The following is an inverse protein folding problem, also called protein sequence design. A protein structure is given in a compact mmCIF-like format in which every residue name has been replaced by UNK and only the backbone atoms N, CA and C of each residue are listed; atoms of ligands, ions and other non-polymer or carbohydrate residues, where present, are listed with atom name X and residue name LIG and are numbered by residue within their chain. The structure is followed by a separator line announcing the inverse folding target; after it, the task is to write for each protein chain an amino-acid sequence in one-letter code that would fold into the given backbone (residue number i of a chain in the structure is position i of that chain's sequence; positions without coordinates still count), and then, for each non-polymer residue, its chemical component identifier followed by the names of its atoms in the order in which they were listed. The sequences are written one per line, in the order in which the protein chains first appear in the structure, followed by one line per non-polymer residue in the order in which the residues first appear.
data_IF_350176231103
#
_entry.id   IF_350176231103
#
_cell.length_a   1.000
_cell.length_b   1.000
_cell.length_c   1.000
_cell.angle_alpha   90.00
_cell.angle_beta   90.00
_cell.angle_gamma   90.00
#
_symmetry.space_group_name_H-M   'P 1'
#
loop_
_entity.id
_entity.type
_entity.pdbx_description
1 polymer ?
#
# COMPACT_ATOMS: atom_id res chain seq x y z
N UNK A 1 23.02 -26.84 -11.57
CA UNK A 1 22.99 -25.38 -11.68
C UNK A 1 21.38 -24.99 -11.56
N UNK A 2 21.27 -23.99 -10.57
CA UNK A 2 19.83 -23.57 -10.42
C UNK A 2 19.73 -22.07 -11.33
N UNK A 3 19.35 -21.68 -12.59
CA UNK A 3 19.20 -21.16 -13.20
C UNK A 3 18.49 -19.87 -12.33
N UNK A 4 18.99 -18.87 -11.93
CA UNK A 4 18.14 -18.33 -11.13
C UNK A 4 17.27 -17.38 -12.01
N UNK A 5 15.90 -17.75 -12.01
CA UNK A 5 15.14 -16.75 -12.79
C UNK A 5 15.20 -15.50 -12.00
N UNK A 6 14.82 -14.46 -13.02
CA UNK A 6 15.63 -13.23 -12.41
C UNK A 6 14.05 -12.60 -11.98
N UNK A 7 14.06 -11.88 -11.00
CA UNK A 7 12.50 -11.86 -10.03
C UNK A 7 11.69 -10.60 -11.66
N UNK A 8 10.43 -10.74 -11.35
CA UNK A 8 9.46 -10.54 -12.38
C UNK A 8 8.61 -9.16 -11.61
N UNK A 9 8.96 -7.91 -12.18
CA UNK A 9 7.80 -6.61 -11.86
C UNK A 9 7.08 -6.33 -13.16
N UNK A 10 6.13 -6.06 -13.23
CA UNK A 10 5.34 -5.40 -14.01
C UNK A 10 4.57 -3.85 -13.38
N UNK A 11 4.63 -3.27 -14.63
CA UNK A 11 3.60 -1.76 -14.49
C UNK A 11 2.50 -2.09 -15.48
N UNK A 12 1.34 -2.51 -14.73
CA UNK A 12 -0.01 -2.15 -15.21
C UNK A 12 -0.84 -1.26 -15.45
N UNK A 13 -1.36 -0.60 -16.23
CA UNK A 13 -1.82 0.37 -16.79
C UNK A 13 -3.01 0.67 -17.83
N UNK A 14 -3.93 1.70 -17.62
CA UNK A 14 -4.99 2.13 -18.97
C UNK A 14 -4.35 3.11 -19.69
N UNK A 15 -5.04 1.90 -21.11
CA UNK A 15 -4.64 3.22 -21.88
C UNK A 15 -5.05 4.52 -21.83
N UNK A 16 -6.29 5.01 -21.28
CA UNK A 16 -6.93 6.28 -21.38
C UNK A 16 -6.24 7.22 -20.70
N UNK A 17 -5.23 6.64 -19.53
CA UNK A 17 -4.01 7.26 -18.27
C UNK A 17 -2.43 7.45 -18.52
N UNK A 18 -1.85 6.22 -19.66
CA UNK A 18 -1.18 6.02 -19.61
C UNK A 18 -0.26 7.10 -19.67
N UNK A 19 -0.17 8.16 -20.89
CA UNK A 19 0.31 9.25 -21.12
C UNK A 19 0.24 10.62 -19.92
N UNK A 20 -0.37 10.42 -18.76
CA UNK A 20 -0.38 11.25 -18.06
C UNK A 20 1.15 11.04 -17.18
N UNK A 21 1.69 12.86 -16.75
CA UNK A 21 2.93 12.97 -16.05
C UNK A 21 2.63 11.76 -14.81
N UNK A 22 1.97 11.15 -13.85
CA UNK A 22 2.29 10.54 -12.69
C UNK A 22 2.83 9.01 -13.20
N UNK A 23 1.96 8.63 -14.26
CA UNK A 23 2.27 7.14 -15.12
C UNK A 23 3.22 6.70 -15.67
N UNK A 24 3.74 7.99 -16.63
CA UNK A 24 5.20 8.44 -17.17
C UNK A 24 5.93 8.38 -16.01
N UNK A 25 6.15 8.84 -15.45
CA UNK A 25 7.34 9.22 -14.35
C UNK A 25 7.37 8.02 -13.64
N UNK A 26 6.31 6.94 -13.14
CA UNK A 26 6.53 5.56 -12.61
C UNK A 26 7.39 5.01 -13.30
N UNK A 27 6.96 4.83 -14.34
CA UNK A 27 7.14 3.81 -15.84
C UNK A 27 8.65 4.59 -15.69
N UNK A 28 9.26 5.50 -15.70
CA UNK A 28 10.56 5.71 -15.98
C UNK A 28 11.44 5.58 -14.88
N UNK A 29 10.42 5.75 -13.66
CA UNK A 29 11.72 4.90 -12.59
C UNK A 29 11.54 3.51 -12.24
N UNK A 30 10.79 2.62 -12.60
CA UNK A 30 10.68 1.44 -12.35
C UNK A 30 11.49 0.80 -13.70
N UNK A 31 11.36 1.37 -14.98
CA UNK A 31 12.27 0.59 -16.07
C UNK A 31 14.50 1.09 -15.57
N UNK A 32 14.37 2.25 -15.03
CA UNK A 32 15.91 2.60 -14.14
C UNK A 32 16.09 1.38 -12.88
N UNK A 33 14.86 1.73 -12.26
CA UNK A 33 15.12 0.64 -11.07
C UNK A 33 14.96 -0.71 -11.33
N UNK A 34 14.34 -1.78 -12.44
CA UNK A 34 15.01 -2.90 -13.02
C UNK A 34 15.94 -3.27 -13.74
N UNK A 35 16.27 -2.00 -14.31
CA UNK A 35 17.66 -2.06 -14.96
C UNK A 35 18.98 -2.16 -13.93
N UNK A 36 19.05 -1.69 -12.64
CA UNK A 36 19.42 -1.61 -11.60
C UNK A 36 19.97 -2.49 -11.11
N UNK A 37 18.80 -3.45 -11.13
CA UNK A 37 18.44 -4.28 -9.70
C UNK A 37 18.45 -5.88 -11.00
N UNK A 38 18.71 -5.36 -12.21
CA UNK A 38 18.34 -6.83 -13.40
C UNK A 38 17.48 -7.51 -13.01
N UNK A 39 16.34 -6.71 -12.90
CA UNK A 39 15.00 -7.34 -13.07
C UNK A 39 14.24 -7.41 -14.13
N UNK A 40 13.54 -8.54 -14.29
CA UNK A 40 12.92 -8.69 -15.71
C UNK A 40 11.61 -7.64 -15.56
N UNK A 41 11.38 -6.83 -16.02
CA UNK A 41 10.86 -5.64 -16.74
C UNK A 41 10.14 -5.77 -17.29
N UNK A 42 8.26 -5.45 -17.34
CA UNK A 42 7.16 -5.41 -19.02
C UNK A 42 6.44 -4.12 -18.40
N UNK A 43 5.80 -3.32 -19.17
CA UNK A 43 5.17 -2.46 -18.97
C UNK A 43 3.61 -3.11 -20.08
N UNK A 44 2.70 -3.08 -19.19
CA UNK A 44 1.44 -3.59 -19.77
C UNK A 44 0.19 -2.53 -19.33
N UNK A 45 -0.78 -2.51 -20.83
CA UNK A 45 -1.89 -1.92 -20.91
C UNK A 45 -2.94 -2.89 -20.76
N UNK A 46 -4.02 -2.43 -19.77
CA UNK A 46 -4.99 -3.79 -19.49
C UNK A 46 -6.02 -4.22 -20.76
N UNK A 47 -5.95 -3.49 -21.79
CA UNK A 47 -6.70 -3.94 -22.68
C UNK A 47 -5.64 -5.36 -24.02
N UNK A 48 -4.90 -5.18 -23.14
CA UNK A 48 -3.98 -6.36 -23.92
C UNK A 48 -3.65 -7.70 -23.20
N UNK A 49 -4.44 -7.56 -22.37
CA UNK A 49 -4.34 -8.86 -21.26
C UNK A 49 -5.50 -9.70 -21.64
N UNK A 50 -5.55 -10.88 -21.89
CA UNK A 50 -6.47 -11.72 -22.11
C UNK A 50 -6.48 -12.74 -20.66
N UNK A 51 -7.52 -13.16 -20.35
CA UNK A 51 -7.36 -14.38 -19.01
C UNK A 51 -8.24 -15.16 -19.48
N UNK A 52 -7.49 -16.34 -19.32
CA UNK A 52 -7.74 -17.51 -19.61
C UNK A 52 -8.05 -18.48 -18.14
N UNK A 53 -8.81 -19.49 -18.61
CA UNK A 53 -9.10 -20.94 -17.78
C UNK A 53 -9.32 -21.87 -18.76
N UNK A 54 -8.11 -22.83 -18.37
CA UNK A 54 -7.65 -23.73 -19.25
C UNK A 54 -7.89 -25.15 -18.32
N UNK A 55 -8.58 -26.31 -18.84
CA UNK A 55 -8.85 -27.57 -17.82
C UNK A 55 -8.78 -26.96 -16.23
N UNK A 56 -9.32 -26.04 -15.92
CA UNK A 56 -9.35 -25.51 -14.18
C UNK A 56 -8.18 -24.97 -13.62
N UNK A 57 -7.18 -24.70 -15.03
CA UNK A 57 -5.85 -24.08 -14.30
C UNK A 57 -6.42 -22.20 -14.98
N UNK A 58 -5.59 -21.33 -14.06
CA UNK A 58 -5.77 -19.85 -14.53
C UNK A 58 -3.84 -19.96 -15.01
N UNK A 59 -4.59 -19.00 -16.30
CA UNK A 59 -3.64 -18.33 -17.32
C UNK A 59 -3.59 -17.21 -17.97
N UNK A 60 -2.62 -16.48 -19.09
CA UNK A 60 -3.05 -15.05 -19.28
C UNK A 60 -2.37 -15.10 -20.57
N UNK A 61 -2.83 -14.29 -21.69
CA UNK A 61 -2.20 -14.29 -22.84
C UNK A 61 -1.90 -12.37 -22.91
N UNK A 62 -1.30 -11.58 -23.64
CA UNK A 62 -0.62 -10.94 -24.16
C UNK A 62 -0.14 -10.67 -25.19
N UNK A 63 -1.17 -9.97 -26.29
CA UNK A 63 -1.45 -9.67 -27.53
C UNK A 63 -1.06 -11.14 -28.60
N UNK A 64 -1.58 -12.14 -27.61
CA UNK A 64 -1.61 -13.43 -28.35
C UNK A 64 -0.51 -13.86 -27.78
N UNK A 65 0.41 -13.91 -27.26
CA UNK A 65 1.08 -14.73 -26.60
C UNK A 65 0.84 -15.28 -25.02
N UNK A 66 1.25 -16.45 -25.05
CA UNK A 66 0.74 -16.85 -24.05
C UNK A 66 1.91 -16.85 -22.14
N UNK A 67 1.19 -16.14 -21.49
CA UNK A 67 2.46 -15.93 -20.11
C UNK A 67 2.43 -17.12 -19.59
N UNK A 68 4.01 -17.91 -19.61
CA UNK A 68 4.12 -19.14 -18.84
C UNK A 68 4.76 -18.76 -17.07
N UNK A 69 6.05 -17.44 -16.82
CA UNK A 69 5.82 -17.30 -16.18
C UNK A 69 5.48 -15.71 -15.48
N UNK A 70 4.89 -15.40 -14.88
CA UNK A 70 4.18 -14.44 -13.87
C UNK A 70 4.96 -13.48 -13.22
N UNK A 71 4.58 -12.26 -13.08
CA UNK A 71 5.35 -11.36 -12.37
C UNK A 71 5.11 -11.34 -10.99
N UNK A 72 6.04 -11.41 -9.73
CA UNK A 72 5.76 -11.52 -8.65
C UNK A 72 5.00 -10.38 -7.97
N UNK A 73 5.79 -8.83 -8.73
CA UNK A 73 5.02 -7.93 -7.73
C UNK A 73 4.34 -7.17 -9.34
N UNK A 74 3.34 -6.35 -9.25
CA UNK A 74 2.66 -5.80 -10.42
C UNK A 74 2.01 -4.14 -9.65
N UNK A 75 2.78 -3.13 -10.37
CA UNK A 75 2.26 -2.03 -9.98
C UNK A 75 0.98 -1.44 -10.71
N UNK A 76 -0.15 -1.22 -10.16
CA UNK A 76 -0.93 -1.11 -11.01
C UNK A 76 -1.74 0.05 -11.27
N UNK A 77 -2.03 0.90 -12.17
CA UNK A 77 -2.18 2.22 -11.90
C UNK A 77 -3.99 2.16 -12.94
N UNK A 78 -4.79 2.34 -11.86
CA UNK A 78 -6.46 2.47 -12.95
C UNK A 78 -7.07 3.81 -13.00
N UNK A 79 -7.93 4.48 -13.83
CA UNK A 79 -8.37 5.52 -13.55
C UNK A 79 -10.05 5.08 -12.30
N UNK A 80 -9.62 5.52 -11.51
CA UNK A 80 -10.77 5.14 -9.93
C UNK A 80 -12.10 5.62 -10.81
N UNK A 81 -12.42 6.63 -11.18
CA UNK A 81 -13.89 7.01 -11.27
C UNK A 81 -14.40 6.12 -12.39
N UNK A 82 -13.48 5.55 -13.37
CA UNK A 82 -13.96 4.78 -14.40
C UNK A 82 -13.21 3.22 -14.60
N UNK A 83 -12.92 3.07 -13.21
CA UNK A 83 -12.92 1.51 -13.05
C UNK A 83 -14.26 0.98 -13.03
N UNK A 84 -14.74 0.09 -14.73
CA UNK A 84 -15.38 -0.48 -15.07
C UNK A 84 -15.22 -2.17 -13.45
N UNK A 85 -16.18 -1.55 -12.64
CA UNK A 85 -16.06 -2.83 -11.73
C UNK A 85 -16.01 -4.73 -11.97
N UNK A 86 -16.53 -4.77 -13.34
CA UNK A 86 -16.34 -5.76 -13.43
C UNK A 86 -15.24 -6.46 -14.83
N UNK A 87 -14.69 -5.30 -16.00
CA UNK A 87 -13.41 -5.63 -16.35
C UNK A 87 -12.13 -5.54 -16.30
N UNK A 88 -12.18 -4.51 -15.18
CA UNK A 88 -10.70 -4.28 -15.03
C UNK A 88 -10.36 -5.10 -13.65
N UNK A 89 -11.12 -4.56 -12.53
CA UNK A 89 -11.57 -5.43 -11.71
C UNK A 89 -11.55 -6.40 -11.46
N UNK A 90 -11.39 -7.74 -12.60
CA UNK A 90 -11.60 -9.14 -13.41
C UNK A 90 -9.76 -9.38 -13.67
N UNK A 91 -9.41 -8.47 -14.12
CA UNK A 91 -7.79 -8.49 -14.37
C UNK A 91 -7.17 -8.68 -13.65
N UNK A 92 -7.69 -7.57 -12.50
CA UNK A 92 -6.36 -7.13 -11.29
C UNK A 92 -6.88 -8.91 -10.28
N UNK A 93 -8.03 -9.05 -10.02
CA UNK A 93 -8.22 -10.45 -9.17
C UNK A 93 -7.98 -11.64 -9.71
N UNK A 94 -7.96 -11.62 -10.79
CA UNK A 94 -7.45 -13.15 -12.00
C UNK A 94 -5.75 -12.44 -11.52
N UNK A 95 -4.56 -11.85 -11.24
CA UNK A 95 -3.36 -11.40 -11.69
C UNK A 95 -3.55 -11.88 -9.60
N UNK A 96 -3.98 -11.52 -8.70
CA UNK A 96 -3.80 -11.38 -7.39
C UNK A 96 -4.00 -13.43 -7.50
N UNK A 97 -5.00 -13.92 -7.67
CA UNK A 97 -5.62 -15.19 -7.54
C UNK A 97 -3.97 -16.33 -8.39
N UNK A 98 -3.69 -15.34 -8.98
CA UNK A 98 -2.69 -16.26 -9.32
C UNK A 98 -1.01 -15.84 -8.97
N UNK A 99 -1.45 -15.57 -7.52
CA UNK A 99 -0.18 -15.35 -6.62
C UNK A 99 0.38 -14.05 -6.97
N UNK A 100 0.27 -13.01 -7.90
CA UNK A 100 0.80 -11.76 -8.22
C UNK A 100 0.64 -10.64 -6.75
N UNK A 101 1.60 -9.71 -6.36
CA UNK A 101 1.33 -8.98 -5.35
C UNK A 101 1.24 -7.89 -6.18
N UNK A 102 -0.19 -7.43 -5.84
CA UNK A 102 -0.37 -5.93 -6.61
C UNK A 102 -0.39 -4.38 -5.59
N UNK A 103 -0.19 -3.68 -6.09
CA UNK A 103 0.04 -2.60 -5.87
C UNK A 103 -0.65 -1.69 -6.39
N UNK A 104 -2.10 -1.02 -6.22
CA UNK A 104 -2.36 -1.61 -5.25
C UNK A 104 -3.51 -2.57 -5.82
N UNK A 105 -3.94 -3.44 -4.41
CA UNK A 105 -4.16 -4.46 -4.55
C UNK A 105 -5.72 -4.22 -4.85
N UNK A 106 -7.02 -5.05 -5.57
CA UNK A 106 -8.13 -5.28 -6.09
C UNK A 106 -8.88 -4.24 -5.75
N UNK A 107 -9.05 -4.93 -3.65
CA UNK A 107 -9.98 -4.52 -2.69
C UNK A 107 -9.68 -3.26 -2.56
N UNK A 108 -8.54 -2.55 -2.39
CA UNK A 108 -8.04 -1.44 -1.71
C UNK A 108 -8.70 -0.48 -3.12
N UNK A 109 -8.48 -0.98 -3.75
CA UNK A 109 -9.13 -0.10 -5.18
C UNK A 109 -10.26 0.34 -5.24
N UNK A 110 -11.24 -0.93 -5.14
CA UNK A 110 -12.74 -1.01 -4.76
C UNK A 110 -13.09 0.06 -3.84
N UNK A 111 -12.36 0.35 -2.60
CA UNK A 111 -12.86 0.50 -0.98
C UNK A 111 -12.61 2.30 -1.39
N UNK A 112 -11.35 2.30 -2.43
CA UNK A 112 -11.60 3.87 -2.88
C UNK A 112 -12.87 4.32 -4.30
N UNK A 113 -13.28 3.52 -4.90
CA UNK A 113 -13.80 4.00 -6.10
C UNK A 113 -15.38 4.78 -5.48
N UNK A 114 -15.89 4.16 -4.29
CA UNK A 114 -17.24 4.81 -4.05
C UNK A 114 -17.11 5.36 -2.72
N UNK A 115 -16.60 6.77 -2.42
CA UNK A 115 -16.55 7.82 -1.09
C UNK A 115 -17.30 6.88 -0.16
N UNK A 116 -18.55 6.69 -0.21
CA UNK A 116 -19.47 6.34 0.92
C UNK A 116 -18.74 4.79 1.18
N UNK A 117 -18.24 3.54 0.47
CA UNK A 117 -17.96 2.75 0.91
C UNK A 117 -16.79 2.97 1.72
N UNK A 118 -15.51 3.92 1.09
CA UNK A 118 -14.51 4.35 1.95
C UNK A 118 -15.17 4.65 3.15
N UNK A 119 -16.38 5.49 3.68
CA UNK A 119 -16.63 6.12 4.92
C UNK A 119 -16.91 5.40 5.81
N UNK A 120 -17.74 3.90 5.42
CA UNK A 120 -18.13 2.55 6.19
C UNK A 120 -17.19 1.60 6.56
N UNK A 121 -16.09 1.79 5.60
CA UNK A 121 -15.04 1.11 6.23
C UNK A 121 -14.34 1.94 7.34
N UNK A 122 -14.12 3.31 7.25
CA UNK A 122 -13.20 3.92 8.20
C UNK A 122 -13.95 4.35 9.64
N UNK A 123 -15.47 4.57 9.30
CA UNK A 123 -16.29 4.44 10.44
C UNK A 123 -16.35 3.56 11.39
N UNK A 124 -16.04 2.36 10.55
CA UNK A 124 -15.85 0.68 11.84
C UNK A 124 -14.44 0.56 12.61
N UNK A 125 -13.73 1.71 12.17
CA UNK A 125 -12.40 2.03 13.17
C UNK A 125 -12.13 2.97 13.94
N UNK A 126 -13.06 3.88 14.10
CA UNK A 126 -13.30 5.28 15.10
C UNK A 126 -12.65 6.03 13.89
N UNK A 127 -12.53 6.10 12.79
CA UNK A 127 -11.84 7.42 12.48
C UNK A 127 -12.20 8.34 12.39
N UNK A 128 -11.80 9.96 12.23
CA UNK A 128 -12.21 10.83 12.30
C UNK A 128 -13.36 11.62 11.12
N UNK A 129 -14.51 11.45 10.73
CA UNK A 129 -14.87 11.91 9.49
C UNK A 129 -16.12 12.32 9.56
N UNK A 130 -16.52 13.46 8.81
CA UNK A 130 -17.66 14.53 8.68
C UNK A 130 -18.85 13.65 8.54
N UNK A 131 -19.94 14.25 9.14
CA UNK A 131 -21.10 13.18 9.21
C UNK A 131 -21.78 13.38 7.78
N UNK A 132 -22.48 11.97 7.16
CA UNK A 132 -22.36 11.99 5.74
C UNK A 132 -23.39 10.81 5.88
N UNK A 133 -24.27 11.34 4.58
CA UNK A 133 -25.48 10.70 4.31
C UNK A 133 -25.39 10.57 2.77
N UNK A 134 -26.34 9.04 2.76
CA UNK A 134 -26.17 8.77 0.99
C UNK A 134 -27.25 8.17 0.71
N UNK A 135 -27.44 8.30 -0.02
CA UNK A 135 -29.66 8.14 -0.59
C UNK A 135 -29.22 7.54 -2.09
N UNK A 136 -30.10 6.11 -1.73
CA UNK A 136 -30.04 4.84 -3.02
C UNK A 136 -30.37 4.87 -4.52
N UNK A 137 -31.79 6.61 -4.04
CA UNK A 137 -32.41 6.94 -5.04
C UNK A 137 -32.45 7.93 -5.89
N UNK A 138 -32.53 8.35 -6.88
CA UNK A 138 -32.53 9.12 -7.60
C UNK A 138 -33.68 10.47 -7.87
N UNK A 139 -34.83 9.45 -7.63
CA UNK A 139 -36.38 10.34 -7.86
C UNK A 139 -36.61 11.33 -6.85
N UNK A 140 -36.35 10.96 -5.93
CA UNK A 140 -36.64 12.21 -4.47
C UNK A 140 -35.94 12.75 -4.38
N UNK A 141 -34.81 13.53 -4.51
CA UNK A 141 -34.01 14.73 -3.79
C UNK A 141 -34.52 14.82 -2.01
N UNK A 142 -35.44 15.62 -2.74
CA UNK A 142 -36.20 16.51 -1.18
C UNK A 142 -36.54 15.52 -0.27
N UNK A 143 -36.89 14.17 -0.31
CA UNK A 143 -36.70 13.37 1.28
C UNK A 143 -35.38 13.01 1.75
N UNK A 144 -34.17 13.30 0.64
CA UNK A 144 -32.90 13.44 1.54
C UNK A 144 -32.62 14.63 1.91
N UNK A 145 -32.86 15.23 1.74
CA UNK A 145 -32.79 17.26 2.50
C UNK A 145 -33.80 16.96 3.90
N UNK A 146 -35.09 16.17 3.47
CA UNK A 146 -35.67 16.35 4.95
C UNK A 146 -34.86 15.63 6.02
N UNK A 147 -35.10 14.49 5.21
CA UNK A 147 -33.34 13.20 6.34
C UNK A 147 -32.00 13.98 6.80
N UNK A 148 -31.85 14.82 6.21
CA UNK A 148 -30.92 15.65 6.11
C UNK A 148 -30.85 16.63 6.68
N UNK A 149 -32.16 17.39 7.34
CA UNK A 149 -31.89 18.26 7.82
C UNK A 149 -31.91 18.30 9.86
N UNK A 150 -31.43 17.32 10.00
CA UNK A 150 -30.35 16.44 11.20
C UNK A 150 -29.02 17.55 10.81
N UNK A 151 -28.01 17.82 9.55
CA UNK A 151 -27.20 18.50 9.13
C UNK A 151 -27.37 19.63 9.18
N UNK A 152 -27.33 20.61 9.62
CA UNK A 152 -26.99 22.07 9.96
C UNK A 152 -26.37 22.58 8.89
N UNK A 153 -26.85 23.57 8.18
CA UNK A 153 -26.15 24.20 6.84
C UNK A 153 -24.76 25.50 7.30
N UNK A 154 -24.00 25.25 6.19
CA UNK A 154 -24.12 24.57 4.92
C UNK A 154 -23.72 23.17 4.67
N UNK A 155 -24.41 22.70 3.88
CA UNK A 155 -23.72 21.13 3.54
C UNK A 155 -23.10 21.10 2.23
N UNK A 156 -22.27 20.66 2.09
CA UNK A 156 -21.30 19.82 0.71
C UNK A 156 -21.93 18.73 0.28
N UNK A 157 -22.78 18.98 -1.07
CA UNK A 157 -23.16 17.65 -1.42
C UNK A 157 -22.14 16.99 -2.72
N UNK A 158 -21.59 15.78 -2.93
CA UNK A 158 -20.91 15.62 -3.72
C UNK A 158 -21.58 14.22 -4.19
N UNK A 159 -21.58 13.69 -5.59
CA UNK A 159 -21.03 12.69 -6.24
C UNK A 159 -20.05 11.44 -5.38
N UNK A 160 -21.63 10.37 -5.60
CA UNK A 160 -20.50 8.80 -5.01
C UNK A 160 -18.94 8.39 -5.79
N UNK A 161 -18.83 9.18 -7.36
CA UNK A 161 -17.50 8.31 -7.80
C UNK A 161 -17.74 10.14 -8.44
N UNK A 162 -16.26 10.88 -8.47
CA UNK A 162 -15.90 11.54 -9.71
C UNK A 162 -14.36 11.90 -8.81
N UNK A 163 -13.85 13.14 -9.51
CA UNK A 163 -12.62 13.55 -9.77
C UNK A 163 -12.29 15.01 -9.92
N UNK A 164 -11.27 16.12 -9.35
CA UNK A 164 -10.73 17.19 -9.83
C UNK A 164 -11.69 18.53 -9.22
N UNK A 165 -11.30 19.60 -8.76
CA UNK A 165 -11.89 20.72 -8.45
C UNK A 165 -10.64 21.45 -7.70
N UNK A 166 -9.77 21.35 -7.06
CA UNK A 166 -8.94 22.20 -6.24
C UNK A 166 -7.70 22.92 -7.08
N UNK A 167 -7.42 24.12 -6.49
CA UNK A 167 -6.06 24.83 -6.39
C UNK A 167 -5.10 24.21 -5.13
N UNK A 168 -3.91 23.86 -5.53
CA UNK A 168 -3.03 23.20 -3.95
C UNK A 168 -2.05 24.67 -4.20
N UNK A 169 -1.76 24.47 -2.57
CA UNK A 169 -0.69 25.27 -1.76
C UNK A 169 0.23 24.14 -1.11
N UNK A 170 1.30 24.49 -0.84
CA UNK A 170 2.03 23.51 -0.05
C UNK A 170 1.21 23.94 1.50
N UNK A 171 1.36 23.09 2.28
CA UNK A 171 1.02 23.24 4.13
C UNK A 171 1.61 22.16 4.34
N UNK A 172 2.25 22.40 5.89
CA UNK A 172 2.84 21.93 6.28
C UNK A 172 1.61 20.88 7.35
N UNK A 173 1.88 18.95 6.93
CA UNK A 173 1.36 18.83 7.95
C UNK A 173 1.43 18.49 9.55
N UNK A 174 0.64 18.58 10.09
CA UNK A 174 1.03 17.96 11.79
C UNK A 174 1.16 16.44 11.93
N UNK A 175 2.05 16.17 12.94
CA UNK A 175 2.11 14.83 13.33
C UNK A 175 0.89 14.10 12.90
N UNK A 176 -0.17 14.76 14.12
CA UNK A 176 -1.56 14.11 13.85
C UNK A 176 -2.42 13.84 12.57
N UNK A 177 -2.15 14.65 11.51
CA UNK A 177 -2.46 14.70 10.36
C UNK A 177 -1.62 13.05 9.34
N UNK A 178 -0.39 13.52 9.78
CA UNK A 178 0.21 12.25 9.05
C UNK A 178 0.32 10.84 9.73
N UNK A 179 0.16 10.46 10.86
CA UNK A 179 -0.58 9.89 11.65
C UNK A 179 -2.05 9.21 11.30
N UNK A 180 -2.64 10.21 11.08
CA UNK A 180 -4.30 9.87 10.59
C UNK A 180 -4.24 9.55 8.94
N UNK A 181 -3.67 9.56 7.92
CA UNK A 181 -2.92 9.60 6.64
C UNK A 181 -2.71 8.12 6.93
N UNK A 182 -1.91 7.96 7.61
CA UNK A 182 -0.75 6.40 7.57
C UNK A 182 -1.93 5.37 8.40
N UNK A 183 -2.60 5.33 9.21
CA UNK A 183 -3.76 5.07 9.77
C UNK A 183 -5.15 4.59 8.30
N UNK A 184 -5.63 6.07 7.70
CA UNK A 184 -6.26 5.29 7.22
C UNK A 184 -5.90 4.51 5.73
N UNK A 185 -4.37 4.89 5.17
CA UNK A 185 -3.59 3.74 4.00
C UNK A 185 -3.91 2.42 4.52
N UNK A 186 -3.35 1.99 5.99
CA UNK A 186 -3.41 0.57 6.96
C UNK A 186 -5.07 -0.08 6.50
N UNK A 187 -5.73 0.64 7.39
CA UNK A 187 -7.40 0.39 7.27
C UNK A 187 -7.53 -0.04 5.53
N UNK A 188 -7.78 0.87 4.89
CA UNK A 188 -7.92 0.71 3.53
C UNK A 188 -6.90 -0.31 2.40
N UNK A 189 -5.68 -0.72 3.05
CA UNK A 189 -4.89 -1.73 2.47
C UNK A 189 -4.26 -0.79 1.34
N UNK A 190 -3.91 0.25 1.71
CA UNK A 190 -3.37 1.00 0.15
C UNK A 190 -1.78 0.52 0.27
N UNK A 191 -0.97 0.57 -0.69
CA UNK A 191 0.32 0.53 -0.91
C UNK A 191 0.44 2.15 -1.24
N UNK A 192 -0.33 2.69 -2.78
CA UNK A 192 0.29 4.11 -2.87
C UNK A 192 -1.47 5.09 -3.15
N UNK A 193 -1.51 5.45 -2.31
CA UNK A 193 -2.50 6.72 -1.87
C UNK A 193 -2.69 8.08 -1.72
N UNK A 194 -3.43 8.60 -2.12
CA UNK A 194 -3.44 10.01 -1.40
C UNK A 194 -4.75 10.09 -0.67
N UNK A 195 -4.48 10.75 0.71
CA UNK A 195 -5.53 11.10 2.04
C UNK A 195 -5.66 12.35 1.90
N UNK A 196 -7.25 12.75 1.40
CA UNK A 196 -7.60 13.98 1.79
C UNK A 196 -8.15 14.72 2.91
N UNK A 197 -7.47 15.35 3.75
CA UNK A 197 -8.04 15.72 5.23
C UNK A 197 -8.82 17.10 5.15
N UNK A 198 -9.97 17.11 5.93
CA UNK A 198 -10.02 18.69 6.28
C UNK A 198 -9.77 19.30 7.58
N UNK A 199 -9.21 19.97 7.84
CA UNK A 199 -8.65 20.92 9.24
C UNK A 199 -10.10 21.47 9.81
N UNK A 200 -10.18 21.39 10.89
CA UNK A 200 -11.51 21.74 11.87
C UNK A 200 -10.81 22.94 12.60
N UNK A 201 -11.62 23.97 13.12
CA UNK A 201 -11.62 25.26 13.93
C UNK A 201 -10.59 24.78 14.54
N UNK A 202 -10.82 23.90 15.71
CA UNK A 202 -9.66 23.43 16.79
C UNK A 202 -7.81 22.80 16.53
N UNK A 203 -7.85 23.12 15.25
CA UNK A 203 -7.02 22.22 14.57
C UNK A 203 -6.54 20.68 14.55
N UNK A 204 -7.52 19.79 14.74
CA UNK A 204 -8.19 18.37 14.93
C UNK A 204 -8.63 18.67 13.07
N UNK A 205 -8.10 17.29 12.66
CA UNK A 205 -8.55 16.66 11.44
C UNK A 205 -9.47 15.68 11.45
N UNK A 206 -10.16 15.50 10.23
CA UNK A 206 -10.89 14.24 9.86
C UNK A 206 -11.13 14.07 8.50
N UNK A 207 -11.04 13.34 7.93
CA UNK A 207 -10.63 12.28 6.85
C UNK A 207 -11.73 12.57 5.85
N UNK A 208 -11.37 13.64 4.72
CA UNK A 208 -12.51 13.55 3.83
C UNK A 208 -12.57 12.36 2.32
N UNK A 209 -11.48 11.99 1.89
CA UNK A 209 -11.44 11.04 0.72
C UNK A 209 -10.31 10.72 0.39
N UNK A 210 -10.02 9.34 -0.38
CA UNK A 210 -9.14 8.66 0.13
C UNK A 210 -8.52 8.03 -1.34
N UNK A 211 -7.66 7.90 -1.91
CA UNK A 211 -7.35 8.07 -3.79
C UNK A 211 -6.51 7.03 -3.76
N UNK A 212 -6.82 6.09 -4.72
CA UNK A 212 -5.93 4.87 -4.92
C UNK A 212 -5.09 5.09 -6.04
N UNK A 213 -5.50 6.13 -7.18
CA UNK A 213 -4.46 6.60 -8.24
C UNK A 213 -3.92 8.04 -8.12
N UNK A 214 -3.95 8.38 -6.81
CA UNK A 214 -3.19 9.39 -6.47
C UNK A 214 -2.25 10.16 -7.52
N UNK A 215 -2.66 11.68 -8.02
CA UNK A 215 -1.89 12.67 -9.00
C UNK A 215 -0.84 13.29 -7.88
N UNK A 216 0.36 13.02 -8.04
CA UNK A 216 2.00 14.11 -7.49
C UNK A 216 2.68 14.59 -8.20
N UNK A 217 2.15 15.15 -9.33
CA UNK A 217 2.63 16.60 -9.94
C UNK A 217 3.07 17.61 -8.93
N UNK A 218 2.04 18.25 -8.23
CA UNK A 218 1.86 19.21 -7.24
C UNK A 218 3.09 18.96 -6.06
N UNK A 219 2.97 17.80 -5.52
CA UNK A 219 3.51 16.88 -4.55
C UNK A 219 5.14 17.25 -4.78
N UNK A 220 5.94 16.70 -6.11
CA UNK A 220 6.87 16.69 -6.64
C UNK A 220 7.29 17.97 -6.64
N UNK A 221 6.63 18.92 -7.31
CA UNK A 221 7.51 20.29 -7.48
C UNK A 221 7.67 20.81 -5.94
N UNK A 222 6.43 20.80 -5.21
CA UNK A 222 6.64 21.66 -3.72
C UNK A 222 7.16 20.97 -3.29
N UNK A 223 7.41 19.77 -2.96
CA UNK A 223 8.24 19.28 -1.68
C UNK A 223 9.41 19.09 -2.75
N UNK A 224 10.01 19.02 -3.75
CA UNK A 224 10.99 18.54 -4.21
C UNK A 224 11.70 17.07 -4.16
N UNK A 225 10.57 16.13 -3.94
CA UNK A 225 10.61 14.76 -4.64
C UNK A 225 10.16 13.91 -5.31
N UNK A 226 11.33 13.14 -5.45
CA UNK A 226 10.98 11.70 -6.42
C UNK A 226 9.79 10.56 -5.94
N UNK A 227 8.40 11.07 -6.23
CA UNK A 227 7.58 10.16 -5.72
C UNK A 227 7.76 9.16 -6.63
N UNK A 228 8.10 8.72 -7.79
CA UNK A 228 8.06 7.94 -9.05
C UNK A 228 9.10 6.55 -8.23
N UNK A 229 10.38 7.54 -7.84
CA UNK A 229 11.71 6.91 -7.39
C UNK A 229 11.71 5.93 -6.37
N UNK A 230 10.37 6.33 -4.98
CA UNK A 230 9.85 6.20 -4.25
C UNK A 230 9.29 4.58 -4.37
N UNK A 231 8.24 5.09 -5.37
CA UNK A 231 7.05 4.01 -5.76
C UNK A 231 7.84 2.63 -6.00
N UNK A 232 8.95 3.00 -6.88
CA UNK A 232 9.70 2.29 -7.91
C UNK A 232 10.56 0.97 -6.51
N UNK A 233 11.17 1.90 -5.80
CA UNK A 233 12.35 1.45 -4.76
C UNK A 233 11.21 0.33 -3.61
N UNK A 234 10.16 1.10 -3.79
CA UNK A 234 9.32 -0.06 -2.73
C UNK A 234 8.64 -1.16 -3.32
N UNK A 235 8.42 -1.08 -4.63
CA UNK A 235 7.79 -2.01 -5.23
C UNK A 235 9.21 -3.34 -5.49
N UNK A 236 10.07 -2.52 -5.55
CA UNK A 236 11.59 -3.61 -5.60
C UNK A 236 11.31 -4.54 -5.00
N UNK A 237 11.25 -3.66 -3.32
CA UNK A 237 11.66 -4.36 -2.11
C UNK A 237 10.60 -5.10 -1.87
N UNK A 238 9.38 -5.26 -2.42
CA UNK A 238 8.15 -6.18 -2.12
C UNK A 238 8.82 -7.30 -3.12
N UNK A 239 9.82 -7.97 -4.17
CA UNK A 239 10.41 -8.92 -4.72
C UNK A 239 10.62 -10.04 -3.17
N UNK A 240 10.79 -11.50 -3.92
CA UNK A 240 10.85 -12.20 -2.60
C UNK A 240 12.45 -11.91 -2.97
N UNK A 241 13.33 -11.89 -1.66
CA UNK A 241 14.99 -12.06 -1.53
C UNK A 241 15.46 -13.15 -2.24
N UNK A 242 15.59 -13.02 -3.49
CA UNK A 242 16.40 -14.00 -4.35
C UNK A 242 18.21 -13.73 -4.31
N UNK A 243 18.69 -14.29 -2.92
CA UNK A 243 19.83 -13.87 -2.64
C UNK A 243 20.57 -13.23 -3.40
N UNK A 244 20.48 -11.70 -2.61
CA UNK A 244 21.23 -10.75 -3.21
C UNK A 244 23.15 -11.37 -2.55
N UNK A 245 23.60 -11.82 -3.40
CA UNK A 245 25.31 -11.68 -3.18
C UNK A 245 25.60 -10.09 -3.74
N UNK A 246 25.10 -9.06 -3.23
CA UNK A 246 25.86 -7.68 -3.27
C UNK A 246 26.62 -7.68 -2.31
N UNK A 247 28.25 -8.14 -2.27
CA UNK A 247 29.04 -7.45 -1.15
C UNK A 247 28.81 -6.33 -1.21
N UNK A 248 28.34 -5.62 -0.04
CA UNK A 248 28.21 -4.49 0.50
C UNK A 248 30.44 -3.87 0.15
N UNK A 249 30.49 -3.47 -0.79
CA UNK A 249 31.24 -2.75 -0.85
C UNK A 249 31.41 -1.46 0.08
N UNK A 250 31.83 -1.59 0.98
CA UNK A 250 32.07 -0.57 2.10
C UNK A 250 33.21 0.68 1.72
N UNK A 251 33.06 1.82 1.56
CA UNK A 251 34.13 2.74 1.00
C UNK A 251 35.19 3.03 1.64
N UNK A 252 36.17 2.35 0.96
CA UNK A 252 37.70 2.65 1.54
C UNK A 252 37.89 4.27 1.15
N UNK A 253 38.00 4.21 2.85
CA UNK A 253 38.58 5.63 3.06
C UNK A 253 39.76 4.94 3.82
N UNK A 254 40.82 4.87 3.37
CA UNK A 254 42.13 4.61 4.10
C UNK A 254 42.79 5.99 4.22
N UNK A 255 43.45 6.41 5.57
CA UNK A 255 44.15 6.42 6.29
C UNK A 255 43.72 6.87 8.16
N UNK A 256 44.14 6.57 9.16
CA UNK A 256 45.47 6.41 9.42
C UNK A 256 45.63 5.72 10.64
N UNK A 257 46.46 4.67 10.61
CA UNK A 257 47.38 4.08 11.85
C UNK A 257 47.24 4.46 13.01
N UNK A 258 46.68 3.37 14.04
CA UNK A 258 48.01 2.18 14.75
C UNK A 258 47.99 0.33 15.37
N UNK A 259 48.51 0.17 15.32
CA UNK A 259 48.61 -1.06 16.29
C UNK A 259 48.11 -0.98 16.81
N UNK A 260 47.94 -2.95 17.45
CA UNK A 260 48.88 -3.70 17.64
C UNK A 260 47.84 -5.07 18.11
N UNK A 261 48.29 -6.40 17.34
CA UNK A 261 48.15 -7.76 18.47
C UNK A 261 47.07 -8.76 18.46
N UNK A 262 46.97 -9.92 17.62
CA UNK A 262 46.46 -11.07 18.04
C UNK A 262 47.11 -11.71 19.29
N UNK A 263 46.74 -12.82 19.76
CA UNK A 263 45.54 -14.02 18.89
C UNK A 263 45.40 -14.63 19.78
N UNK A 264 44.12 -15.39 18.90
CA UNK A 264 43.09 -16.81 19.41
C UNK A 264 42.80 -17.10 20.77
N UNK A 265 41.75 -17.73 20.99
CA UNK A 265 41.74 -19.16 20.92
C UNK A 265 39.97 -19.83 21.63
N UNK A 266 39.28 -20.69 20.95
CA UNK A 266 39.03 -22.28 20.99
C UNK A 266 37.67 -21.84 21.74
N UNK A 267 36.69 -22.71 21.12
CA UNK A 267 35.65 -22.88 21.73
C UNK A 267 35.18 -24.57 22.39
N UNK A 268 34.18 -25.18 22.83
CA UNK A 268 32.73 -25.02 22.81
C UNK A 268 32.55 -25.89 24.52
N UNK A 269 31.19 -25.82 25.02
CA UNK A 269 30.54 -26.90 25.29
C UNK A 269 28.93 -26.78 25.95
N UNK A 270 27.60 -27.13 25.55
CA UNK A 270 27.05 -28.11 26.01
C UNK A 270 26.72 -27.94 27.13
N UNK A 271 24.73 -28.03 28.00
CA UNK A 271 24.02 -29.53 27.49
C UNK A 271 22.71 -28.70 28.39
N UNK A 272 21.70 -29.56 27.69
CA UNK A 272 20.58 -29.61 28.35
C UNK A 272 20.26 -30.56 29.54
N UNK A 273 19.30 -30.27 30.17
CA UNK A 273 18.59 -31.09 30.73
C UNK A 273 17.21 -31.33 30.95
N UNK A 274 16.17 -31.85 31.01
CA UNK A 274 14.61 -31.79 31.01
C UNK A 274 14.23 -32.01 32.58
N UNK A 275 13.19 -31.81 32.95
CA UNK A 275 11.87 -32.64 33.20
C UNK A 275 10.67 -32.67 33.45
N UNK A 276 9.62 -33.20 33.57
CA UNK A 276 8.19 -33.36 33.53
C UNK A 276 7.48 -33.25 34.36
N UNK A 277 6.14 -33.00 34.76
CA UNK A 277 4.80 -33.52 35.46
C UNK A 277 4.19 -33.33 36.72
N UNK A 278 3.51 -33.23 36.64
CA UNK A 278 2.51 -33.88 37.41
C UNK A 278 0.61 -32.67 37.80
N UNK A 279 -0.17 -33.43 38.11
CA UNK A 279 -1.77 -32.75 37.81
C UNK A 279 -2.11 -32.87 39.55
N UNK A 280 -3.22 -32.11 39.48
CA UNK A 280 -5.03 -32.60 39.95
C UNK A 280 -5.91 -31.63 40.00
N UNK A 281 -7.03 -31.52 40.76
CA UNK A 281 -8.02 -31.03 40.06
C UNK A 281 -8.49 -30.20 41.94
N UNK A 282 -9.61 -28.85 41.46
CA UNK A 282 -10.96 -29.36 42.06
C UNK A 282 -11.63 -27.82 41.80
N UNK A 283 -13.11 -27.72 41.39
CA UNK A 283 -13.76 -27.00 41.87
C UNK A 283 -14.12 -25.36 41.96
N UNK A 284 -15.16 -24.04 41.54
CA UNK A 284 -16.05 -23.29 42.01
C UNK A 284 -15.37 -21.97 41.90
N UNK A 285 -15.54 -20.68 41.48
CA UNK A 285 -16.25 -19.89 41.50
C UNK A 285 -16.14 -18.76 40.19
N UNK A 286 -17.13 -17.95 39.80
CA UNK A 286 -17.22 -17.18 38.85
C UNK A 286 -16.76 -15.68 39.54
N UNK A 287 -16.70 -14.51 38.48
CA UNK A 287 -15.68 -13.84 37.43
C UNK A 287 -15.09 -12.71 38.24
N UNK A 288 -14.10 -12.33 37.16
CA UNK A 288 -13.96 -10.50 37.01
C UNK A 288 -12.50 -9.68 37.00
N UNK A 289 -11.84 -9.81 35.51
CA UNK A 289 -11.35 -8.35 35.76
C UNK A 289 -9.12 -9.01 35.89
N UNK A 290 -9.02 -9.90 34.56
CA UNK A 290 -7.89 -9.74 34.07
C UNK A 290 -7.60 -10.38 33.49
N UNK A 291 -7.79 -9.97 31.47
CA UNK A 291 -7.06 -10.88 30.43
C UNK A 291 -7.60 -10.17 29.19
N UNK A 292 -7.33 -9.09 28.62
CA UNK A 292 -7.53 -8.29 27.12
C UNK A 292 -5.74 -7.82 26.84
N UNK A 293 -5.09 -8.18 27.96
CA UNK A 293 -3.70 -7.31 27.34
C UNK A 293 -2.41 -8.25 26.94
N UNK A 294 -3.30 -9.70 27.22
CA UNK A 294 -1.89 -10.55 26.47
C UNK A 294 -2.68 -11.38 25.48
N UNK A 295 -3.05 -11.48 24.71
CA UNK A 295 -3.80 -11.79 23.38
C UNK A 295 -3.08 -11.19 22.36
N UNK A 296 -2.79 -9.93 22.42
CA UNK A 296 -1.91 -9.40 21.14
C UNK A 296 -0.73 -9.82 20.87
N UNK A 297 0.45 -10.93 21.57
CA UNK A 297 1.85 -10.72 21.44
C UNK A 297 2.28 -11.97 20.45
N UNK A 298 0.96 -12.88 19.60
CA UNK A 298 1.56 -13.77 19.24
C UNK A 298 0.41 -13.91 17.84
N UNK A 299 1.00 -13.30 16.84
CA UNK A 299 1.13 -13.12 15.54
C UNK A 299 2.32 -13.06 14.60
N UNK A 300 2.92 -14.20 14.34
CA UNK A 300 4.25 -14.47 13.68
C UNK A 300 4.14 -13.54 12.20
N UNK A 301 4.61 -12.56 12.06
CA UNK A 301 5.04 -11.67 10.46
C UNK A 301 4.57 -10.58 11.00
N UNK A 302 6.00 -9.98 11.28
CA UNK A 302 5.47 -7.94 11.17
C UNK A 302 5.92 -7.82 10.15
N UNK A 303 4.71 -7.25 9.28
CA UNK A 303 4.53 -6.46 7.69
C UNK A 303 5.81 -5.60 8.45
N UNK A 304 6.63 -5.47 7.62
CA UNK A 304 7.49 -4.21 6.75
C UNK A 304 6.60 -3.36 6.35
N UNK A 305 6.32 -2.33 6.63
CA UNK A 305 5.55 -1.28 6.65
C UNK A 305 6.44 0.03 6.08
N UNK A 306 6.22 0.47 4.21
CA UNK A 306 6.97 1.69 3.32
C UNK A 306 6.90 2.46 4.61
N UNK A 307 6.25 2.69 4.93
CA UNK A 307 5.49 4.48 6.01
C UNK A 307 6.40 4.70 7.22
N UNK A 308 7.25 3.76 7.44
CA UNK A 308 7.80 3.53 8.43
C UNK A 308 9.43 4.10 7.80
N UNK A 309 9.95 3.76 6.75
CA UNK A 309 10.90 3.84 6.17
C UNK A 309 10.96 5.47 5.51
N UNK A 310 9.58 6.22 5.02
CA UNK A 310 9.33 7.01 4.63
C UNK A 310 9.44 8.43 5.68
N UNK A 311 9.40 7.69 6.81
CA UNK A 311 9.03 8.49 8.21
C UNK A 311 10.75 8.54 8.72
N UNK A 312 11.65 7.82 8.55
CA UNK A 312 12.65 7.41 8.75
C UNK A 312 13.45 8.70 8.26
N UNK A 313 13.20 8.37 6.09
CA UNK A 313 14.11 9.06 5.72
C UNK A 313 13.46 10.76 5.82
N UNK A 314 12.29 11.28 6.25
CA UNK A 314 11.78 12.46 6.36
C UNK A 314 12.40 13.20 7.68
N UNK A 315 12.93 12.54 8.24
CA UNK A 315 13.76 12.94 9.85
C UNK A 315 14.78 13.11 9.55
N UNK A 316 15.64 12.53 8.67
CA UNK A 316 17.12 13.12 8.34
C UNK A 316 17.54 14.14 7.12
N UNK A 317 16.07 14.68 6.64
CA UNK A 317 16.29 16.18 5.93
C UNK A 317 15.84 17.35 6.45
N UNK A 318 15.80 17.31 8.08
CA UNK A 318 15.05 18.10 9.30
C UNK A 318 16.29 18.41 9.94
N UNK A 319 17.19 17.86 10.18
CA UNK A 319 18.03 17.76 10.90
C UNK A 319 19.33 18.40 9.90
#
# INVERSE_FOLDING_TARGET
MCSSVAAKLWFLTDRRIREDYPQKEILRALKAKCCEEELDFRAVVMDEVVLTIEQGNLGLRINGELISAYPQVVVVRVPTPWVQSDSDITVLRHLEKMGCRLMNRPQAILNCVNKFWTFQELAGHGVPLPDTFSYGGHENFAKMIDEAEVLEFPMVVKNTRGHRGGVGMMCSLSEQGKQLAIQVSNILGMDVCGIDLLMKDDGSFCVCEANANVGFIAFDKACNLDVAGIIADYAASLLPAGRLTRRMSLLSVVSTASETSEPELGPPASTAVDNMSASSSSVDSDPESTTERELLTKLPGGLFNMNQLLANEIKLLVE
#
